data_IF_486888324048
#
_entry.id   IF_486888324048
#
_cell.length_a   1.000
_cell.length_b   1.000
_cell.length_c   1.000
_cell.angle_alpha   90.00
_cell.angle_beta   90.00
_cell.angle_gamma   90.00
#
_symmetry.space_group_name_H-M   'P 1'
#
loop_
_entity.id
_entity.type
_entity.pdbx_description
1 polymer ?
#
# COMPACT_ATOMS: atom_id res chain seq x y z
N UNK A 1 31.36 -6.96 25.81
CA UNK A 1 30.95 -7.62 24.19
C UNK A 1 29.41 -7.11 24.19
N UNK A 2 29.26 -6.29 23.20
CA UNK A 2 28.23 -6.01 22.93
C UNK A 2 28.06 -6.24 21.53
N UNK A 3 26.49 -6.67 21.28
CA UNK A 3 26.68 -7.20 20.05
C UNK A 3 25.67 -5.72 19.77
N UNK A 4 26.33 -5.17 18.41
CA UNK A 4 25.98 -4.42 17.83
C UNK A 4 25.10 -5.21 16.99
N UNK A 5 23.40 -5.27 17.20
CA UNK A 5 22.54 -5.05 15.94
C UNK A 5 22.39 -4.52 15.17
N UNK A 6 23.25 -5.12 13.56
CA UNK A 6 22.63 -4.75 12.67
C UNK A 6 21.41 -3.81 12.48
N UNK A 7 20.93 -2.34 13.11
CA UNK A 7 20.06 -2.55 12.45
C UNK A 7 19.62 -2.53 11.10
N UNK A 8 18.41 -2.63 10.83
CA UNK A 8 18.22 -3.18 9.18
C UNK A 8 18.46 -2.02 8.27
N UNK A 9 18.66 -2.13 7.37
CA UNK A 9 19.69 -0.87 6.45
C UNK A 9 18.22 0.19 5.96
N UNK A 10 18.09 0.97 6.82
CA UNK A 10 17.75 2.15 6.31
C UNK A 10 17.54 2.76 5.36
N UNK A 11 16.87 3.12 4.28
CA UNK A 11 17.05 3.70 2.83
C UNK A 11 16.77 5.12 3.48
N UNK A 12 17.66 6.40 3.95
CA UNK A 12 17.25 7.08 4.93
C UNK A 12 16.73 8.28 3.53
N UNK A 13 16.27 8.26 2.70
CA UNK A 13 15.06 9.28 1.96
C UNK A 13 13.95 8.66 1.67
N UNK A 14 13.45 7.56 1.72
CA UNK A 14 12.25 7.18 1.36
C UNK A 14 10.87 6.89 2.80
N UNK A 15 11.14 7.29 3.86
CA UNK A 15 10.38 7.56 5.02
C UNK A 15 10.33 8.81 5.94
N UNK A 16 11.16 9.90 5.02
CA UNK A 16 10.85 11.45 5.06
C UNK A 16 9.34 11.49 4.59
N UNK A 17 9.02 11.73 5.29
CA UNK A 17 7.12 12.92 5.95
C UNK A 17 7.08 14.07 4.28
N UNK A 18 6.06 13.63 4.08
CA UNK A 18 5.69 14.29 2.52
C UNK A 18 6.53 14.45 1.65
N UNK A 19 7.26 13.83 1.42
CA UNK A 19 8.35 13.12 -0.14
C UNK A 19 7.69 12.11 -0.70
N UNK A 20 8.11 11.59 0.08
CA UNK A 20 7.43 10.20 -0.89
C UNK A 20 6.61 9.06 0.15
N UNK A 21 7.01 9.01 1.38
CA UNK A 21 5.68 8.98 1.81
C UNK A 21 4.94 9.99 2.87
N UNK A 22 4.12 8.88 2.94
CA UNK A 22 2.68 10.19 3.05
C UNK A 22 1.63 9.47 4.29
N UNK A 23 1.00 10.11 5.10
CA UNK A 23 -0.24 9.88 5.56
C UNK A 23 -0.93 8.92 4.77
N UNK A 24 -2.28 8.69 5.25
CA UNK A 24 -3.17 7.66 5.01
C UNK A 24 -2.42 5.97 4.77
N UNK A 25 -1.54 5.78 4.88
CA UNK A 25 -0.88 4.65 4.75
C UNK A 25 -1.21 3.40 4.74
N UNK A 26 -1.68 2.63 4.14
CA UNK A 26 -2.79 1.49 4.08
C UNK A 26 -2.44 0.16 4.84
N UNK A 27 -0.90 0.16 4.87
CA UNK A 27 -0.16 -0.65 6.49
C UNK A 27 0.64 -0.43 6.88
N UNK A 28 1.07 0.54 7.29
CA UNK A 28 2.09 1.81 7.96
C UNK A 28 0.45 2.89 8.59
N UNK A 29 1.55 3.05 10.30
CA UNK A 29 1.30 4.32 10.52
C UNK A 29 1.13 5.89 9.86
N UNK A 30 0.35 6.79 10.50
CA UNK A 30 1.05 8.46 10.19
C UNK A 30 2.00 8.68 10.67
N UNK A 31 2.75 9.62 10.61
CA UNK A 31 3.61 10.43 11.04
C UNK A 31 3.02 11.04 12.08
N UNK A 32 4.01 11.20 13.13
CA UNK A 32 3.44 12.18 14.66
C UNK A 32 3.60 13.70 14.22
N UNK A 33 2.68 14.68 14.45
CA UNK A 33 2.85 15.83 14.29
C UNK A 33 3.85 15.94 14.61
N UNK A 34 4.28 16.96 13.61
CA UNK A 34 5.88 17.65 13.29
C UNK A 34 7.36 16.74 13.25
N UNK A 35 6.80 15.18 13.37
CA UNK A 35 7.96 14.32 12.87
C UNK A 35 8.40 14.45 11.57
N UNK A 36 9.70 14.54 11.46
CA UNK A 36 10.58 14.10 10.21
C UNK A 36 10.75 13.36 9.70
N UNK A 37 10.01 11.71 10.00
CA UNK A 37 10.45 10.76 9.79
C UNK A 37 9.14 9.78 10.11
N UNK A 38 8.28 9.00 9.18
CA UNK A 38 6.96 8.32 9.38
C UNK A 38 7.45 6.87 10.11
N UNK A 39 6.39 6.25 10.87
CA UNK A 39 6.59 4.93 11.35
C UNK A 39 6.80 4.16 9.93
N UNK A 40 8.03 3.05 9.90
CA UNK A 40 8.25 2.38 9.43
C UNK A 40 7.86 0.56 9.04
N UNK A 41 7.30 0.57 10.56
CA UNK A 41 7.13 -1.03 10.78
C UNK A 41 5.69 -1.20 9.99
N UNK A 42 5.07 -1.98 9.84
CA UNK A 42 3.85 -2.78 9.58
C UNK A 42 3.48 -2.71 10.72
N UNK A 43 1.88 -2.29 10.26
CA UNK A 43 0.68 -2.16 11.24
C UNK A 43 -0.06 -3.39 11.04
N UNK A 44 0.18 -4.45 11.82
CA UNK A 44 -0.68 -5.71 11.13
C UNK A 44 -2.35 -5.75 11.81
N UNK A 45 -2.74 -4.59 12.20
CA UNK A 45 -3.92 -4.44 12.45
C UNK A 45 -4.59 -3.15 10.70
N UNK A 46 -3.91 -2.89 10.48
CA UNK A 46 -4.07 -2.01 9.28
C UNK A 46 -4.32 -3.09 7.72
N UNK A 47 -3.10 -4.36 8.13
CA UNK A 47 -2.90 -5.44 7.18
C UNK A 47 -4.10 -6.02 7.51
N UNK A 48 -4.88 -6.42 8.34
CA UNK A 48 -5.88 -7.53 8.37
C UNK A 48 -6.88 -6.26 8.13
N UNK A 49 -7.05 -5.37 8.50
CA UNK A 49 -8.64 -4.24 8.03
C UNK A 49 -8.61 -4.26 6.56
N UNK A 50 -7.06 -4.30 5.84
CA UNK A 50 -7.24 -4.23 3.95
C UNK A 50 -7.84 -5.52 4.06
N UNK A 51 -7.31 -6.20 4.09
CA UNK A 51 -7.63 -8.03 4.10
C UNK A 51 -9.15 -8.18 4.41
N UNK A 52 -9.80 -7.47 5.46
CA UNK A 52 -11.22 -7.56 5.39
C UNK A 52 -11.89 -7.30 4.71
N UNK A 53 -11.59 -5.95 4.03
CA UNK A 53 -12.46 -5.41 2.46
C UNK A 53 -12.78 -6.17 1.38
N UNK A 54 -11.91 -7.63 1.11
CA UNK A 54 -11.93 -8.36 -0.18
C UNK A 54 -13.83 -9.06 -0.24
N UNK A 55 -14.14 -8.58 -0.97
CA UNK A 55 -15.08 -8.82 -1.10
C UNK A 55 -15.86 -10.09 -1.74
N UNK A 56 -15.13 -11.29 -1.58
CA UNK A 56 -15.07 -12.37 -1.84
C UNK A 56 -14.60 -13.44 -1.11
N UNK A 57 -13.62 -12.20 -0.07
CA UNK A 57 -12.59 -13.80 1.16
C UNK A 57 -11.54 -14.12 0.60
N UNK A 58 -11.46 -14.12 -1.03
CA UNK A 58 -10.27 -14.79 -1.36
C UNK A 58 -9.09 -13.21 -1.68
N UNK A 59 -9.42 -12.79 -2.53
CA UNK A 59 -8.50 -11.87 -3.08
C UNK A 59 -9.32 -10.34 -3.28
N UNK A 60 -8.10 -9.28 -3.06
CA UNK A 60 -8.19 -8.31 -3.41
C UNK A 60 -8.31 -7.19 -4.69
N UNK A 61 -9.51 -6.88 -4.98
CA UNK A 61 -9.49 -6.07 -6.21
C UNK A 61 -8.92 -4.50 -6.49
N UNK A 62 -9.33 -3.90 -7.46
CA UNK A 62 -8.60 -2.69 -7.45
C UNK A 62 -9.99 -2.01 -6.73
N UNK A 63 -10.94 -2.32 -6.58
CA UNK A 63 -12.42 -1.71 -5.94
C UNK A 63 -12.30 -2.27 -4.33
N UNK A 64 -11.51 -2.67 -4.09
CA UNK A 64 -11.38 -3.21 -2.67
C UNK A 64 -10.30 -2.45 -2.00
N UNK A 65 -9.07 -2.17 -2.98
CA UNK A 65 -8.38 -1.23 -2.60
C UNK A 65 -8.91 0.31 -2.56
N UNK A 66 -9.86 0.79 -3.28
CA UNK A 66 -10.37 1.81 -3.62
C UNK A 66 -11.12 2.41 -2.19
N UNK A 67 -11.93 1.27 -1.67
CA UNK A 67 -12.55 1.10 -0.46
C UNK A 67 -11.38 1.23 0.80
N UNK A 68 -10.81 0.34 0.50
CA UNK A 68 -9.41 0.74 1.45
C UNK A 68 -8.83 2.35 1.61
N UNK A 69 -8.39 2.86 0.44
CA UNK A 69 -8.46 4.41 0.09
C UNK A 69 -8.75 5.13 1.00
N UNK A 70 -10.42 5.20 0.72
CA UNK A 70 -11.16 6.37 0.93
C UNK A 70 -11.38 6.30 2.47
N UNK A 71 -11.37 4.86 3.47
CA UNK A 71 -10.99 4.56 4.56
C UNK A 71 -9.72 5.48 5.07
N UNK A 72 -8.55 4.90 4.43
CA UNK A 72 -7.77 5.26 5.29
C UNK A 72 -7.08 6.72 5.36
N UNK A 73 -7.94 7.48 3.90
CA UNK A 73 -7.64 9.12 3.97
C UNK A 73 -8.98 9.65 4.50
N UNK A 74 -10.10 9.19 5.03
CA UNK A 74 -10.77 10.02 5.31
C UNK A 74 -10.55 9.71 7.25
N UNK A 75 -9.66 9.05 7.69
CA UNK A 75 -8.94 8.87 9.09
C UNK A 75 -7.77 9.34 9.44
N UNK A 76 -7.14 10.06 8.46
CA UNK A 76 -6.05 10.74 8.23
C UNK A 76 -6.01 12.31 8.25
N UNK A 77 -4.62 12.92 7.88
CA UNK A 77 -4.87 14.02 7.41
C UNK A 77 -4.84 14.31 5.50
N UNK A 78 -5.32 15.52 4.98
CA UNK A 78 -5.65 15.54 3.84
C UNK A 78 -3.93 15.43 3.09
N UNK A 79 -4.20 14.63 2.57
CA UNK A 79 -3.11 14.38 1.47
C UNK A 79 -2.92 15.53 -0.01
N UNK A 80 -1.71 15.89 -0.18
CA UNK A 80 -2.21 16.48 -1.75
C UNK A 80 -2.07 15.70 -2.35
N UNK A 81 -2.66 16.54 -3.66
CA UNK A 81 -3.21 15.63 -4.77
C UNK A 81 -1.77 14.79 -5.59
N UNK A 82 -0.97 15.18 -5.28
CA UNK A 82 0.06 14.54 -5.76
C UNK A 82 0.57 13.15 -5.06
N UNK A 83 0.94 12.85 -3.78
CA UNK A 83 0.52 12.40 -2.91
C UNK A 83 -0.69 11.23 -2.98
N UNK A 84 -1.66 11.83 -3.17
CA UNK A 84 -2.94 11.13 -2.90
C UNK A 84 -2.90 10.16 -4.64
N UNK A 85 -2.13 10.64 -5.19
CA UNK A 85 -2.09 9.98 -6.77
C UNK A 85 -0.63 9.04 -6.67
N UNK A 86 0.27 9.59 -5.45
CA UNK A 86 1.00 7.96 -5.22
C UNK A 86 0.23 6.76 -4.30
N UNK A 87 -0.40 6.99 -3.39
CA UNK A 87 -1.10 6.44 -2.81
C UNK A 87 -1.59 5.31 -3.82
N UNK A 88 -2.71 5.89 -4.84
CA UNK A 88 -3.46 5.23 -5.66
C UNK A 88 -1.92 4.12 -6.49
N UNK A 89 -1.34 4.30 -7.02
CA UNK A 89 0.05 3.67 -7.36
C UNK A 89 0.94 2.86 -6.86
N UNK A 90 0.68 3.18 -5.52
CA UNK A 90 1.07 2.13 -4.38
C UNK A 90 0.14 0.50 -4.63
N UNK A 91 -1.15 0.95 -4.31
CA UNK A 91 -2.21 0.17 -4.56
C UNK A 91 -2.14 -0.45 -6.19
N UNK A 92 -2.04 0.21 -7.03
CA UNK A 92 -1.79 -0.62 -8.72
C UNK A 92 -0.10 -0.94 -8.41
N UNK A 93 0.60 -0.97 -7.73
CA UNK A 93 1.87 -1.81 -7.72
C UNK A 93 1.70 -3.42 -6.70
N UNK A 94 0.73 -3.37 -5.81
CA UNK A 94 0.62 -4.34 -5.35
C UNK A 94 -0.02 -5.25 -6.44
N UNK A 95 -1.57 -5.15 -6.83
CA UNK A 95 -2.12 -5.84 -8.26
C UNK A 95 -1.29 -5.92 -8.78
N UNK A 96 -0.05 -5.53 -9.75
CA UNK A 96 0.97 -6.05 -10.84
C UNK A 96 1.94 -7.00 -10.52
N UNK A 97 2.33 -6.65 -9.16
CA UNK A 97 3.97 -7.26 -8.26
C UNK A 97 4.05 -8.46 -7.87
N UNK A 98 2.59 -8.38 -7.34
CA UNK A 98 2.33 -9.62 -6.81
C UNK A 98 1.05 -10.26 -6.87
N UNK A 99 0.47 -9.49 -8.05
CA UNK A 99 -0.83 -10.02 -8.53
C UNK A 99 -0.89 -10.57 -9.94
N UNK A 100 -1.85 -10.31 -10.34
CA UNK A 100 -2.50 -10.86 -11.77
C UNK A 100 -2.79 -9.57 -12.67
N UNK A 101 -2.78 -8.08 -12.26
CA UNK A 101 -3.24 -7.10 -12.42
C UNK A 101 -4.49 -6.49 -12.14
N UNK A 102 -5.26 -7.57 -12.37
CA UNK A 102 -6.94 -7.73 -11.71
C UNK A 102 -6.72 -7.68 -9.73
N UNK A 103 -6.08 -8.98 -9.55
CA UNK A 103 -6.56 -9.34 -7.99
C UNK A 103 -5.19 -9.79 -7.60
N UNK A 104 -5.11 -9.71 -6.15
CA UNK A 104 -4.07 -9.97 -5.50
C UNK A 104 -4.72 -10.82 -4.40
N UNK A 105 -4.18 -12.33 -4.19
CA UNK A 105 -4.51 -12.85 -3.33
C UNK A 105 -4.50 -12.83 -1.86
N UNK A 106 -5.56 -13.10 -1.12
CA UNK A 106 -5.18 -12.51 0.11
C UNK A 106 -4.05 -12.72 1.03
N UNK A 107 -3.81 -14.39 1.04
CA UNK A 107 -2.28 -15.07 1.41
C UNK A 107 -1.18 -14.17 1.22
N UNK A 108 -0.67 -13.75 -0.50
CA UNK A 108 -0.15 -13.16 -1.04
C UNK A 108 0.30 -11.61 -0.77
N UNK A 109 -1.01 -11.17 -0.70
CA UNK A 109 -1.04 -9.89 0.42
C UNK A 109 -0.47 -9.68 1.88
N UNK A 110 -0.42 -10.84 2.28
CA UNK A 110 -0.65 -11.19 3.78
C UNK A 110 1.17 -11.19 4.26
N UNK A 111 1.48 -12.19 3.32
CA UNK A 111 3.03 -12.30 3.28
C UNK A 111 4.08 -11.22 2.77
N UNK A 112 3.19 -10.40 1.64
CA UNK A 112 4.33 -9.13 1.25
C UNK A 112 3.98 -8.43 2.64
N UNK A 113 2.79 -7.53 2.65
CA UNK A 113 2.81 -6.81 3.75
C UNK A 113 2.68 -6.90 4.88
N UNK A 114 2.28 -7.95 5.45
CA UNK A 114 2.25 -8.40 6.84
C UNK A 114 3.60 -8.89 7.08
N UNK A 115 4.24 -9.99 6.32
CA UNK A 115 5.30 -10.49 6.70
C UNK A 115 6.79 -9.94 6.31
N UNK A 116 6.69 -8.69 5.46
CA UNK A 116 7.69 -8.69 4.56
C UNK A 116 8.70 -9.61 3.84
N UNK A 117 7.72 -10.32 3.31
CA UNK A 117 8.44 -11.65 2.66
C UNK A 117 7.74 -11.53 1.36
N UNK A 118 8.05 -11.58 0.23
CA UNK A 118 7.82 -12.50 -0.67
C UNK A 118 6.76 -13.50 -0.90
N UNK A 119 5.69 -13.66 -1.43
CA UNK A 119 4.66 -14.26 -1.60
C UNK A 119 5.42 -16.00 -1.35
N UNK A 120 4.35 -17.11 -1.22
CA UNK A 120 4.96 -18.39 -1.46
C UNK A 120 5.08 -18.43 -2.39
N UNK A 121 6.03 -19.29 -3.24
CA UNK A 121 5.63 -19.41 -4.77
C UNK A 121 5.46 -18.09 -5.88
N UNK A 122 5.76 -17.57 -5.39
CA UNK A 122 6.10 -15.84 -6.55
C UNK A 122 7.18 -16.19 -7.11
N UNK A 123 6.51 -16.00 -8.60
CA UNK A 123 7.96 -15.93 -9.61
C UNK A 123 7.90 -14.57 -10.39
N UNK A 124 8.92 -14.01 -10.31
CA UNK A 124 8.92 -12.73 -11.17
C UNK A 124 8.06 -12.31 -12.29
N UNK A 125 7.56 -11.28 -12.45
CA UNK A 125 6.92 -11.25 -14.02
C UNK A 125 7.92 -11.23 -15.39
N UNK A 126 7.31 -12.08 -16.39
CA UNK A 126 8.49 -12.52 -17.34
C UNK A 126 8.70 -10.95 -18.17
N UNK A 127 7.31 -10.53 -18.62
CA UNK A 127 7.37 -9.23 -19.05
C UNK A 127 7.47 -8.12 -18.06
N UNK A 128 7.68 -6.57 -18.40
CA UNK A 128 8.05 -5.44 -17.73
C UNK A 128 6.90 -5.09 -17.03
N UNK A 129 6.88 -4.88 -16.33
CA UNK A 129 5.81 -3.80 -15.56
C UNK A 129 6.48 -2.18 -15.86
N UNK A 130 5.55 -1.72 -16.68
CA UNK A 130 5.99 -0.41 -17.48
C UNK A 130 5.08 0.72 -16.48
N UNK A 131 5.28 1.71 -16.67
CA UNK A 131 4.64 2.95 -16.05
C UNK A 131 2.92 2.90 -16.49
N UNK A 132 3.03 2.96 -17.75
CA UNK A 132 1.45 3.13 -18.29
C UNK A 132 0.31 2.22 -17.77
N UNK A 133 1.06 0.99 -17.59
CA UNK A 133 0.15 -0.32 -17.10
C UNK A 133 -0.22 0.19 -15.75
N UNK A 134 0.87 0.31 -15.10
CA UNK A 134 1.15 0.57 -13.46
C UNK A 134 0.04 2.36 -13.56
N UNK A 135 -0.03 3.04 -13.93
CA UNK A 135 -1.00 4.43 -13.92
C UNK A 135 -2.56 3.88 -14.40
N UNK A 136 -2.57 3.20 -15.30
CA UNK A 136 -3.57 2.66 -15.36
C UNK A 136 -4.55 1.83 -14.75
N UNK A 137 -3.75 1.28 -13.89
CA UNK A 137 -4.51 0.54 -13.28
C UNK A 137 -4.40 1.24 -11.59
N UNK A 138 -3.97 2.18 -11.65
CA UNK A 138 -3.77 3.28 -10.38
C UNK A 138 -5.07 4.54 -11.27
N UNK A 139 -5.79 4.54 -11.92
CA UNK A 139 -7.14 5.47 -12.40
C UNK A 139 -8.01 4.61 -12.30
N UNK A 140 -8.00 3.17 -12.36
CA UNK A 140 -9.17 2.60 -11.71
C UNK A 140 -9.73 2.58 -10.53
N UNK A 141 -8.34 2.40 -9.49
CA UNK A 141 -8.20 2.64 -8.26
C UNK A 141 -8.94 3.53 -7.76
N UNK A 142 -8.57 4.90 -8.38
CA UNK A 142 -8.69 6.54 -8.42
C UNK A 142 -10.25 6.56 -8.45
N UNK A 143 -10.84 6.11 -9.57
CA UNK A 143 -11.90 5.88 -9.98
C UNK A 143 -13.35 5.43 -9.25
N UNK A 144 -12.96 3.86 -9.16
CA UNK A 144 -13.90 3.18 -8.02
C UNK A 144 -13.90 3.80 -6.91
N UNK A 145 -13.16 4.83 -6.14
CA UNK A 145 -13.07 5.84 -4.83
C UNK A 145 -14.42 6.53 -4.86
N UNK A 146 -15.59 6.76 -5.91
CA UNK A 146 -16.17 7.39 -5.99
C UNK A 146 -17.39 6.55 -5.45
N UNK A 147 -17.27 5.11 -5.60
CA UNK A 147 -18.61 4.10 -5.62
C UNK A 147 -18.41 4.26 -3.42
N UNK A 148 -17.71 5.24 -2.61
CA UNK A 148 -17.31 4.86 -1.26
C UNK A 148 -17.84 6.05 -0.87
N UNK A 149 -16.73 7.44 -1.57
CA UNK A 149 -17.17 9.03 -1.16
C UNK A 149 -18.21 9.13 -0.76
N UNK A 150 -18.73 9.52 0.13
CA UNK A 150 -19.85 9.88 0.66
C UNK A 150 -20.12 11.49 0.59
N UNK A 151 -21.22 11.34 -0.15
CA UNK A 151 -21.61 12.71 -0.96
C UNK A 151 -21.88 14.14 0.28
#
# INVERSE_FOLDING_TARGET
MGVEMMEAAWIPGVATHNVLEHDASLVHDDAAPGAVYAPTDTNKAKVAAVSGLSTDGVALTARDFAHARVIAEETSLPLPDNLAFAANVEAALALTVIGDGTTVDLAAFGDLFGENKLPEGWVKPTEPITLDVVVGIASQVAAAKEEFESI
#
